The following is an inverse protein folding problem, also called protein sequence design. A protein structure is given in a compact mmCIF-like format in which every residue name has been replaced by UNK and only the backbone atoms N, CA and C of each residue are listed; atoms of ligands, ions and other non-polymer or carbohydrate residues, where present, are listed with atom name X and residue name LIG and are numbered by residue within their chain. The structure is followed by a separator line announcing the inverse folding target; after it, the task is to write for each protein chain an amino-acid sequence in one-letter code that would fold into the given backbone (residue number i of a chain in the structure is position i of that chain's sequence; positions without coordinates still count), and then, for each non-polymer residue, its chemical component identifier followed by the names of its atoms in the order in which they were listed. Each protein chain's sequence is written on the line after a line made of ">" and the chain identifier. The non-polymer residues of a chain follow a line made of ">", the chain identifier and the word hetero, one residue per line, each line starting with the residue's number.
data_IF_162145887059
#
_entry.id   IF_162145887059
#
_cell.length_a   1.000
_cell.length_b   1.000
_cell.length_c   1.000
_cell.angle_alpha   90.00
_cell.angle_beta   90.00
_cell.angle_gamma   90.00
#
_symmetry.space_group_name_H-M   'P 1'
#
loop_
_entity.id
_entity.type
_entity.pdbx_description
1 polymer ?
#
# COMPACT_ATOMS: atom_id res chain seq x y z
N UNK A 1 9.47 -2.33 -7.45
CA UNK A 1 8.64 -1.81 -6.72
C UNK A 1 7.42 -2.05 -6.53
N UNK A 2 6.76 -2.58 -7.52
CA UNK A 2 5.17 -3.13 -7.45
C UNK A 2 5.20 -4.66 -6.59
N UNK A 3 6.09 -5.30 -5.69
CA UNK A 3 6.27 -6.15 -4.63
C UNK A 3 5.57 -5.94 -3.50
N UNK A 4 5.81 -4.29 -3.04
CA UNK A 4 5.54 -3.93 -2.17
C UNK A 4 4.00 -3.55 -1.63
N UNK A 5 3.61 -3.17 -2.89
CA UNK A 5 2.11 -2.47 -2.83
C UNK A 5 1.12 -4.15 -2.50
N UNK A 6 1.53 -5.32 -3.32
CA UNK A 6 1.16 -7.12 -2.60
C UNK A 6 1.20 -7.37 -1.31
N UNK A 7 2.19 -6.49 -0.57
CA UNK A 7 2.83 -6.73 0.93
C UNK A 7 1.51 -6.01 1.96
N UNK A 8 0.98 -4.89 1.43
CA UNK A 8 -0.15 -4.29 1.83
C UNK A 8 -1.31 -4.49 1.87
N UNK A 9 -1.70 -5.11 0.98
CA UNK A 9 -3.13 -5.83 0.87
C UNK A 9 -2.99 -7.42 1.56
N UNK A 10 -1.58 -8.09 1.28
CA UNK A 10 -1.70 -9.56 2.29
C UNK A 10 -1.78 -8.81 3.79
N UNK A 11 -1.59 -7.85 4.28
CA UNK A 11 -1.49 -7.59 5.45
C UNK A 11 -3.26 -7.38 6.42
N UNK A 12 -3.75 -6.05 5.01
CA UNK A 12 -5.61 -6.25 5.38
C UNK A 12 -6.03 -7.93 5.17
N UNK A 13 -5.47 -8.30 4.57
CA UNK A 13 -6.52 -9.81 4.03
C UNK A 13 -5.98 -11.18 5.64
N UNK A 14 -4.82 -10.27 6.44
CA UNK A 14 -4.68 -11.23 7.46
C UNK A 14 -5.49 -10.61 9.07
N UNK A 15 -5.93 -9.06 8.69
CA UNK A 15 -6.09 -8.46 10.17
C UNK A 15 -7.85 -9.18 9.74
N UNK A 16 -8.16 -9.26 8.58
CA UNK A 16 -9.74 -9.51 8.29
C UNK A 16 -10.14 -11.09 8.76
N UNK A 17 -8.83 -11.61 8.33
CA UNK A 17 -8.66 -13.44 8.69
C UNK A 17 -8.67 -13.46 10.45
N UNK A 18 -8.19 -12.94 11.09
CA UNK A 18 -7.80 -12.45 12.19
C UNK A 18 -9.66 -11.94 13.00
N UNK A 19 -10.05 -11.42 12.54
CA UNK A 19 -11.61 -10.62 12.80
C UNK A 19 -12.36 -11.86 13.09
N UNK A 20 -12.57 -12.50 12.36
CA UNK A 20 -13.46 -13.58 11.88
C UNK A 20 -13.34 -14.79 13.37
N UNK A 21 -14.02 -14.63 14.12
CA UNK A 21 -14.40 -15.91 15.24
C UNK A 21 -15.60 -17.14 14.93
N UNK A 22 -15.11 -18.17 14.90
CA UNK A 22 -15.99 -19.13 14.77
C UNK A 22 -17.08 -19.20 15.98
N UNK A 23 -18.13 -20.16 16.26
CA UNK A 23 -19.12 -20.17 17.07
C UNK A 23 -19.15 -20.72 18.11
N UNK A 24 -18.93 -20.53 19.11
CA UNK A 24 -20.41 -20.39 20.16
C UNK A 24 -20.37 -19.22 20.58
N UNK A 25 -19.80 -17.77 20.11
CA UNK A 25 -20.10 -16.71 20.58
C UNK A 25 -20.31 -15.56 20.23
N UNK A 26 -20.48 -15.12 18.70
CA UNK A 26 -20.76 -14.26 18.04
C UNK A 26 -21.51 -14.65 16.39
N UNK A 27 -22.78 -13.90 16.09
CA UNK A 27 -23.43 -13.93 15.35
C UNK A 27 -22.46 -12.65 14.55
N UNK A 28 -22.33 -13.37 13.40
CA UNK A 28 -21.70 -12.60 12.24
C UNK A 28 -22.77 -12.10 11.16
N UNK A 29 -23.07 -11.07 11.31
CA UNK A 29 -24.07 -10.00 10.79
C UNK A 29 -23.38 -9.76 8.97
N UNK A 30 -24.55 -10.18 8.40
CA UNK A 30 -24.41 -9.73 6.65
C UNK A 30 -23.99 -8.58 6.37
N UNK A 31 -24.03 -7.58 7.11
CA UNK A 31 -23.57 -6.33 7.29
C UNK A 31 -21.97 -6.22 6.94
N UNK A 32 -21.60 -6.97 8.53
CA UNK A 32 -20.52 -7.02 8.54
C UNK A 32 -19.63 -7.99 7.60
N UNK A 33 -19.67 -9.14 6.94
CA UNK A 33 -19.51 -10.02 5.41
C UNK A 33 -19.55 -8.82 4.44
N UNK A 34 -20.88 -7.95 4.00
CA UNK A 34 -20.43 -6.63 3.03
C UNK A 34 -19.32 -5.62 3.07
N UNK A 35 -19.49 -5.37 4.05
CA UNK A 35 -18.13 -4.47 4.83
C UNK A 35 -16.83 -5.05 3.98
N UNK A 36 -16.35 -6.19 5.29
CA UNK A 36 -15.46 -7.40 5.00
C UNK A 36 -14.82 -7.30 3.13
N UNK A 37 -15.72 -7.27 2.58
CA UNK A 37 -15.85 -7.82 1.23
C UNK A 37 -15.42 -6.70 0.26
N UNK A 38 -16.15 -5.33 0.66
CA UNK A 38 -15.84 -4.30 0.41
C UNK A 38 -14.65 -3.43 0.22
N UNK A 39 -13.68 -4.07 1.95
CA UNK A 39 -12.67 -3.48 1.88
C UNK A 39 -11.80 -4.43 1.39
N UNK A 40 -11.93 -5.06 1.20
CA UNK A 40 -10.98 -6.29 0.24
C UNK A 40 -10.80 -5.92 -1.15
N UNK A 41 -11.70 -5.41 -1.52
CA UNK A 41 -12.34 -5.35 -3.05
C UNK A 41 -11.87 -3.59 -3.41
N UNK A 42 -11.82 -2.89 -2.83
CA UNK A 42 -11.66 -1.49 -3.05
C UNK A 42 -9.72 -1.55 -2.88
N UNK A 43 -9.52 -1.98 -1.61
CA UNK A 43 -7.38 -1.95 -1.62
C UNK A 43 -6.78 -2.92 -2.70
N UNK A 44 -7.76 -4.26 -3.26
CA UNK A 44 -7.63 -4.65 -4.37
C UNK A 44 -7.41 -4.39 -5.66
N UNK A 45 -8.48 -3.05 -6.06
CA UNK A 45 -8.48 -2.54 -6.89
C UNK A 45 -7.66 -1.58 -6.97
N UNK A 46 -7.12 -0.81 -6.35
CA UNK A 46 -6.34 0.27 -6.09
C UNK A 46 -5.17 0.03 -5.84
N UNK A 47 -4.55 -1.07 -5.58
CA UNK A 47 -3.57 -1.74 -5.07
C UNK A 47 -3.06 -2.31 -6.85
N UNK A 48 -3.85 -3.07 -7.85
CA UNK A 48 -3.49 -2.92 -9.06
C UNK A 48 -3.84 -2.30 -10.25
N UNK A 49 -4.40 -1.34 -9.97
CA UNK A 49 -4.09 0.13 -10.96
C UNK A 49 -3.03 0.87 -10.30
N UNK A 50 -2.58 0.52 -9.23
CA UNK A 50 -0.98 1.46 -9.03
C UNK A 50 0.13 0.76 -9.20
N UNK A 51 0.12 -0.62 -9.46
CA UNK A 51 0.80 -1.71 -10.08
C UNK A 51 1.18 -1.58 -11.48
N UNK A 52 -0.24 -1.24 -12.04
CA UNK A 52 -0.29 -1.00 -13.55
C UNK A 52 0.40 0.06 -14.27
N UNK A 53 0.11 1.26 -13.45
CA UNK A 53 0.72 2.70 -13.72
C UNK A 53 2.25 2.56 -13.53
N UNK A 54 2.63 1.71 -12.55
CA UNK A 54 4.48 1.66 -11.96
C UNK A 54 5.11 0.62 -12.96
N UNK A 55 4.15 -0.32 -13.89
CA UNK A 55 4.57 -1.16 -14.66
C UNK A 55 4.80 0.01 -15.85
N UNK A 56 4.16 0.48 -16.36
CA UNK A 56 4.13 0.57 -17.67
C UNK A 56 5.55 1.79 -17.98
N UNK A 57 5.34 3.19 -16.55
CA UNK A 57 6.06 3.78 -16.37
C UNK A 57 8.13 3.41 -15.93
N UNK A 58 7.70 1.65 -15.50
CA UNK A 58 8.91 1.48 -15.70
C UNK A 58 9.66 0.38 -16.78
N UNK A 59 8.44 -0.20 -17.61
CA UNK A 59 8.92 -0.45 -19.21
C UNK A 59 9.95 0.75 -20.17
N UNK A 60 9.06 2.23 -20.00
CA UNK A 60 9.83 3.15 -21.14
C UNK A 60 10.57 3.98 -19.74
N UNK A 61 10.81 4.08 -18.72
CA UNK A 61 11.60 4.80 -18.11
C UNK A 61 12.89 3.67 -18.43
N UNK A 62 13.05 2.28 -18.22
CA UNK A 62 14.57 1.69 -18.50
C UNK A 62 14.78 1.38 -19.83
N UNK A 63 13.87 1.75 -21.03
CA UNK A 63 14.08 2.17 -21.96
C UNK A 63 14.76 3.53 -22.37
N UNK A 64 14.28 4.69 -21.84
CA UNK A 64 15.11 5.63 -22.20
C UNK A 64 16.06 5.50 -20.70
N UNK A 65 16.57 5.34 -20.04
CA UNK A 65 17.83 5.51 -19.26
C UNK A 65 18.69 4.66 -19.98
N UNK A 66 18.65 3.37 -21.18
CA UNK A 66 19.92 2.84 -21.97
C UNK A 66 20.53 4.33 -22.60
N UNK A 67 19.57 4.98 -23.15
CA UNK A 67 19.76 6.24 -23.82
C UNK A 67 20.40 7.09 -23.02
N UNK A 68 20.60 7.56 -21.44
CA UNK A 68 21.14 8.68 -21.02
C UNK A 68 21.05 8.52 -19.97
N UNK A 69 22.09 8.10 -18.79
CA UNK A 69 22.28 7.77 -17.51
C UNK A 69 21.76 8.54 -16.28
N UNK A 70 21.42 10.11 -16.83
CA UNK A 70 21.29 11.12 -16.17
C UNK A 70 19.63 10.89 -15.46
N UNK A 71 18.48 10.11 -16.35
CA UNK A 71 16.98 10.17 -16.27
C UNK A 71 16.86 9.30 -15.27
N UNK A 72 17.91 8.73 -14.71
CA UNK A 72 17.61 7.40 -13.48
C UNK A 72 16.42 8.58 -12.28
N UNK A 73 17.03 9.37 -11.94
CA UNK A 73 16.29 10.26 -10.65
C UNK A 73 15.00 10.43 -11.28
N UNK A 74 14.68 10.53 -12.24
CA UNK A 74 13.30 11.35 -12.71
C UNK A 74 12.94 9.91 -12.90
N UNK A 75 13.14 9.10 -13.50
CA UNK A 75 12.26 7.68 -13.11
C UNK A 75 11.79 7.09 -12.14
N UNK A 76 12.78 7.06 -10.82
CA UNK A 76 12.74 6.98 -9.57
C UNK A 76 11.32 7.78 -8.79
N UNK A 77 11.47 9.12 -9.51
CA UNK A 77 10.37 10.05 -8.44
C UNK A 77 9.51 9.62 -9.29
N UNK A 78 8.86 9.61 -10.28
CA UNK A 78 7.46 8.97 -10.59
C UNK A 78 7.21 7.52 -9.96
N UNK A 79 8.02 6.61 -9.82
CA UNK A 79 8.06 5.36 -9.54
C UNK A 79 7.27 5.78 -8.18
N UNK A 80 8.02 6.45 -6.96
CA UNK A 80 7.52 6.88 -5.86
C UNK A 80 6.61 7.47 -5.59
N UNK A 81 6.16 8.58 -6.14
CA UNK A 81 4.46 8.60 -6.22
C UNK A 81 3.32 8.36 -6.83
N UNK A 82 3.91 7.42 -7.68
CA UNK A 82 2.68 6.36 -7.96
C UNK A 82 2.45 5.34 -7.11
N UNK A 83 3.43 4.85 -6.18
CA UNK A 83 3.67 4.35 -5.10
C UNK A 83 2.43 4.98 -3.96
N UNK A 84 2.42 6.29 -3.92
CA UNK A 84 2.09 7.32 -2.78
C UNK A 84 0.50 7.17 -2.82
N UNK A 85 0.30 7.35 -4.68
CA UNK A 85 -1.16 6.80 -5.12
C UNK A 85 -1.51 5.49 -4.49
N UNK A 86 -1.31 4.74 -4.83
CA UNK A 86 -1.49 3.29 -4.05
C UNK A 86 -1.78 3.53 -2.48
N UNK A 87 -1.40 4.13 -1.73
CA UNK A 87 -0.74 3.96 -0.57
C UNK A 87 -2.79 4.48 0.10
N UNK A 88 -2.49 5.76 -0.91
CA UNK A 88 -3.81 7.01 -0.33
C UNK A 88 -5.26 5.51 -0.57
N UNK A 89 -5.10 4.92 -1.40
CA UNK A 89 -6.54 4.08 -1.31
C UNK A 89 -6.99 3.40 -0.69
N UNK A 90 -5.57 2.31 0.13
CA UNK A 90 -5.94 2.06 1.59
C UNK A 90 -6.66 2.56 2.83
N UNK A 91 -6.58 3.79 2.82
CA UNK A 91 -6.67 4.39 3.99
C UNK A 91 -8.27 4.99 4.45
N UNK A 92 -8.95 4.78 3.60
CA UNK A 92 -10.52 5.16 3.73
C UNK A 92 -11.21 4.65 4.07
N UNK A 93 -11.47 3.14 3.96
CA UNK A 93 -12.48 2.26 3.48
C UNK A 93 -12.19 1.46 4.45
N UNK A 94 -10.94 0.86 5.04
CA UNK A 94 -10.18 0.18 6.04
C UNK A 94 -10.44 0.70 7.73
N UNK A 95 -9.73 2.11 7.65
CA UNK A 95 -9.98 2.72 8.83
C UNK A 95 -11.12 3.45 9.51
N UNK A 96 -12.56 3.01 8.76
CA UNK A 96 -14.04 2.84 9.44
C UNK A 96 -13.77 1.50 10.82
N UNK A 97 -13.12 0.46 10.20
CA UNK A 97 -13.33 -0.57 10.87
C UNK A 97 -12.23 -0.70 11.82
N UNK A 98 -11.43 0.16 12.44
CA UNK A 98 -10.13 -0.24 13.04
C UNK A 98 -9.05 0.99 13.42
N UNK A 99 -9.38 2.03 14.45
CA UNK A 99 -8.49 3.10 14.59
C UNK A 99 -6.84 2.00 14.80
N UNK A 100 -6.18 2.93 13.81
CA UNK A 100 -4.37 2.27 14.15
C UNK A 100 -4.29 2.23 12.90
N UNK A 101 -2.81 2.99 11.85
CA UNK A 101 -1.90 2.84 11.51
C UNK A 101 -1.39 3.84 10.76
N UNK A 102 -1.92 5.15 10.60
CA UNK A 102 -1.25 5.73 9.99
C UNK A 102 -0.36 6.83 10.80
N UNK A 103 0.08 6.00 11.59
CA UNK A 103 1.54 6.07 12.13
C UNK A 103 2.55 5.53 12.18
N UNK A 104 3.04 4.08 11.43
CA UNK A 104 3.68 3.44 11.18
C UNK A 104 4.69 4.44 9.65
N UNK A 105 4.16 4.61 8.37
CA UNK A 105 4.78 5.68 7.64
C UNK A 105 5.27 6.49 7.69
N UNK A 106 4.76 7.87 8.88
CA UNK A 106 4.95 8.59 9.57
C UNK A 106 6.14 8.34 10.74
N UNK A 107 6.00 7.66 11.33
CA UNK A 107 7.12 6.74 11.92
C UNK A 107 8.32 6.54 11.44
N UNK A 108 8.66 5.39 10.31
CA UNK A 108 9.64 5.33 9.28
C UNK A 108 10.39 6.15 8.96
N UNK A 109 9.29 6.95 8.07
CA UNK A 109 10.21 8.15 7.61
C UNK A 109 10.74 9.17 8.66
N UNK A 110 9.95 9.69 9.57
CA UNK A 110 10.94 10.38 10.42
C UNK A 110 12.52 9.34 11.58
N UNK A 111 11.92 8.03 11.60
CA UNK A 111 13.51 7.06 11.81
C UNK A 111 14.36 7.08 10.55
N UNK A 112 14.41 7.21 9.49
CA UNK A 112 15.37 7.61 8.26
C UNK A 112 15.92 8.60 8.50
N UNK A 113 15.05 9.60 8.90
CA UNK A 113 15.57 10.87 9.17
C UNK A 113 16.25 11.22 10.14
N UNK A 114 16.36 10.69 11.23
CA UNK A 114 16.64 10.36 12.65
C UNK A 114 18.29 9.55 12.42
N UNK A 115 18.13 8.73 11.38
CA UNK A 115 18.97 7.78 11.20
C UNK A 115 20.47 8.68 10.93
N UNK A 116 19.86 9.59 9.98
CA UNK A 116 21.12 10.04 8.88
C UNK A 116 21.31 11.31 10.25
N UNK A 117 20.92 11.90 11.09
CA UNK A 117 21.40 12.74 11.85
C UNK A 117 22.25 12.19 12.74
N UNK A 118 22.47 11.26 13.15
CA UNK A 118 23.36 10.23 13.98
C UNK A 118 24.78 10.18 13.66
N UNK A 119 25.06 10.40 12.26
CA UNK A 119 26.34 10.09 11.74
C UNK A 119 27.12 11.11 11.05
N UNK A 120 26.65 12.38 11.80
CA UNK A 120 27.41 13.99 11.84
C UNK A 120 28.00 14.14 13.10
#
# INVERSE_FOLDING_TARGET
>A
MSGIIAVYALVVAVLIAGDMRPPPGTHYSLFTGAMHLACGLSVGMTGLAAGYAIGIVGDMGVRSYMQQSRIFVGMVLILIFGEVLGLYGYCPLCCLAQVLDADIVHSLIVALILNTKSRG
#
